data_IF_959537192330
#
_entry.id   IF_959537192330
#
_cell.length_a   1.000
_cell.length_b   1.000
_cell.length_c   1.000
_cell.angle_alpha   90.00
_cell.angle_beta   90.00
_cell.angle_gamma   90.00
#
_symmetry.space_group_name_H-M   'P 1'
#
loop_
_entity.id
_entity.type
_entity.pdbx_description
1 polymer ?
#
# COMPACT_ATOMS: atom_id res chain seq x y z
N UNK A 1 -34.61 -14.12 -16.09
CA UNK A 1 -34.23 -14.42 -14.92
C UNK A 1 -32.60 -14.09 -14.88
N UNK A 2 -32.21 -13.17 -14.02
CA UNK A 2 -30.67 -12.37 -14.09
C UNK A 2 -29.82 -13.26 -13.50
N UNK A 3 -29.10 -13.47 -14.19
CA UNK A 3 -26.97 -13.88 -13.93
C UNK A 3 -26.29 -12.49 -14.04
N UNK A 4 -26.05 -12.17 -12.62
CA UNK A 4 -25.79 -11.02 -12.17
C UNK A 4 -25.09 -11.13 -10.98
N UNK A 5 -23.80 -11.29 -10.79
CA UNK A 5 -23.56 -11.04 -10.00
C UNK A 5 -22.42 -11.75 -9.04
N UNK A 6 -21.87 -12.75 -9.07
CA UNK A 6 -21.35 -14.03 -8.22
C UNK A 6 -19.57 -13.99 -8.89
N UNK A 7 -19.14 -13.39 -9.38
CA UNK A 7 -17.71 -13.43 -10.02
C UNK A 7 -16.69 -12.33 -8.99
N UNK A 8 -17.34 -11.32 -8.94
CA UNK A 8 -16.05 -10.27 -8.80
C UNK A 8 -15.45 -10.31 -7.41
N UNK A 9 -16.40 -11.21 -6.08
CA UNK A 9 -15.71 -10.90 -4.80
C UNK A 9 -14.76 -12.26 -4.33
N UNK A 10 -14.86 -13.11 -5.15
CA UNK A 10 -13.89 -14.26 -5.61
C UNK A 10 -12.72 -14.12 -6.29
N UNK A 11 -12.79 -13.24 -7.01
CA UNK A 11 -11.42 -12.63 -7.45
C UNK A 11 -10.43 -11.56 -7.06
N UNK A 12 -11.09 -10.77 -6.33
CA UNK A 12 -10.78 -10.02 -5.26
C UNK A 12 -9.87 -10.77 -4.09
N UNK A 13 -10.75 -11.80 -3.82
CA UNK A 13 -9.86 -12.24 -2.80
C UNK A 13 -8.74 -13.70 -3.38
N UNK A 14 -8.84 -13.75 -4.90
CA UNK A 14 -7.81 -14.68 -5.22
C UNK A 14 -7.11 -13.92 -5.00
N UNK A 15 -6.66 -12.97 -5.72
CA UNK A 15 -5.93 -11.66 -5.83
C UNK A 15 -5.03 -11.42 -4.49
N UNK A 16 -5.95 -10.85 -3.87
CA UNK A 16 -5.45 -11.10 -2.38
C UNK A 16 -4.50 -12.00 -1.61
N UNK A 17 -5.17 -13.33 -1.53
CA UNK A 17 -4.22 -14.42 -1.46
C UNK A 17 -3.49 -14.69 -2.17
N UNK A 18 -3.23 -14.33 -3.44
CA UNK A 18 -2.15 -14.54 -4.69
C UNK A 18 -1.01 -13.68 -3.70
N UNK A 19 -1.38 -12.50 -3.79
CA UNK A 19 0.04 -11.39 -3.05
C UNK A 19 0.30 -11.68 -1.80
N UNK A 20 -0.47 -12.19 -1.22
CA UNK A 20 0.07 -12.79 0.59
C UNK A 20 0.95 -13.92 0.22
N UNK A 21 0.63 -14.81 -0.41
CA UNK A 21 0.74 -16.23 -0.93
C UNK A 21 2.52 -15.37 -1.43
N UNK A 22 2.69 -14.82 -2.64
CA UNK A 22 3.71 -14.31 -3.34
C UNK A 22 4.88 -13.30 -2.53
N UNK A 23 4.26 -12.54 -1.57
CA UNK A 23 4.94 -11.78 -0.90
C UNK A 23 6.04 -12.50 0.39
N UNK A 24 4.68 -13.47 0.72
CA UNK A 24 5.68 -14.49 1.65
C UNK A 24 6.74 -15.04 1.00
N UNK A 25 6.63 -15.61 -0.20
CA UNK A 25 7.53 -16.84 -0.27
C UNK A 25 8.75 -15.94 -0.42
N UNK A 26 8.53 -14.34 -0.79
CA UNK A 26 10.02 -13.84 -1.10
C UNK A 26 10.37 -13.40 -0.16
N UNK A 27 9.86 -13.08 0.71
CA UNK A 27 9.98 -12.56 2.78
C UNK A 27 10.45 -13.44 3.30
N UNK A 28 10.39 -15.10 2.80
CA UNK A 28 11.60 -15.70 3.78
C UNK A 28 12.84 -15.43 2.88
N UNK A 29 13.17 -15.53 1.55
CA UNK A 29 14.38 -14.90 1.07
C UNK A 29 14.95 -13.47 1.07
N UNK A 30 14.00 -12.33 1.44
CA UNK A 30 14.34 -11.24 2.14
C UNK A 30 14.76 -11.05 3.25
N UNK A 31 15.19 -10.49 4.06
CA UNK A 31 15.08 -10.25 5.62
C UNK A 31 14.90 -9.05 5.21
N UNK A 32 13.33 -8.45 5.23
CA UNK A 32 12.77 -7.08 5.25
C UNK A 32 12.47 -7.19 6.54
N UNK A 33 13.47 -6.82 7.43
CA UNK A 33 13.48 -6.35 8.52
C UNK A 33 13.85 -4.66 8.73
N UNK A 34 12.31 -4.31 8.72
CA UNK A 34 12.28 -2.77 8.65
C UNK A 34 13.02 -2.15 10.15
N UNK A 35 13.42 -2.95 11.09
CA UNK A 35 14.06 -2.98 12.41
C UNK A 35 15.58 -2.79 12.42
N UNK A 36 15.99 -3.50 11.67
CA UNK A 36 17.52 -4.38 11.39
C UNK A 36 17.61 -4.25 9.78
N UNK A 37 18.14 -3.55 9.13
CA UNK A 37 18.62 -3.21 8.19
C UNK A 37 19.87 -4.64 7.51
N UNK A 38 19.51 -4.89 6.86
CA UNK A 38 20.17 -5.81 6.31
C UNK A 38 21.52 -5.96 5.83
N UNK A 39 22.68 -6.60 5.98
CA UNK A 39 23.75 -6.17 5.46
C UNK A 39 24.17 -6.10 4.44
N UNK A 40 24.70 -5.03 3.52
CA UNK A 40 24.35 -4.93 2.59
C UNK A 40 25.01 -5.70 1.14
N UNK A 41 26.19 -6.49 2.34
CA UNK A 41 27.27 -7.18 1.50
C UNK A 41 26.06 -8.50 1.69
N UNK A 42 25.54 -9.15 2.16
CA UNK A 42 24.38 -10.12 2.44
C UNK A 42 22.94 -10.41 1.13
N UNK A 43 23.27 -9.06 0.75
CA UNK A 43 22.04 -9.01 -0.40
C UNK A 43 22.64 -9.44 -1.62
N UNK A 44 21.70 -10.68 -1.43
CA UNK A 44 21.44 -11.78 -3.09
C UNK A 44 21.54 -11.21 -4.45
N UNK A 45 22.77 -10.89 -5.13
CA UNK A 45 22.26 -10.51 -6.51
C UNK A 45 21.00 -10.89 -7.51
N UNK A 46 20.66 -9.75 -8.11
CA UNK A 46 19.54 -10.15 -8.40
C UNK A 46 18.62 -11.35 -8.98
N UNK A 47 17.62 -11.48 -7.85
CA UNK A 47 16.81 -12.76 -8.22
C UNK A 47 15.48 -12.29 -8.12
N UNK A 48 15.07 -11.09 -7.80
CA UNK A 48 13.09 -10.78 -8.12
C UNK A 48 13.18 -11.36 -9.27
N UNK A 49 11.49 -11.61 -9.60
CA UNK A 49 10.41 -12.36 -10.67
C UNK A 49 10.79 -12.14 -12.08
N UNK A 50 11.31 -12.36 -12.41
CA UNK A 50 10.67 -11.93 -14.52
C UNK A 50 9.41 -11.33 -14.56
N UNK A 51 8.61 -10.05 -14.95
CA UNK A 51 7.22 -10.07 -14.90
C UNK A 51 6.74 -10.92 -15.75
N UNK A 52 6.96 -11.37 -16.82
CA UNK A 52 6.85 -12.30 -17.77
C UNK A 52 6.14 -14.21 -17.29
N UNK A 53 7.00 -14.10 -15.95
CA UNK A 53 6.45 -15.50 -14.84
C UNK A 53 5.04 -14.72 -14.07
N UNK A 54 4.81 -13.43 -14.22
CA UNK A 54 3.80 -13.47 -13.17
C UNK A 54 2.66 -13.03 -14.11
N UNK A 55 1.27 -13.09 -13.54
CA UNK A 55 0.02 -12.94 -14.26
C UNK A 55 -0.40 -11.20 -14.49
N UNK A 56 -0.93 -11.03 -16.37
CA UNK A 56 -0.44 -9.98 -16.88
C UNK A 56 -1.31 -8.67 -15.87
N UNK A 57 -2.38 -9.49 -15.23
CA UNK A 57 -3.35 -8.46 -14.71
C UNK A 57 -2.77 -8.25 -12.93
N UNK A 58 -1.60 -8.38 -12.33
CA UNK A 58 -1.15 -8.39 -11.24
C UNK A 58 -0.69 -6.77 -10.85
N UNK A 59 -0.27 -6.18 -11.95
CA UNK A 59 0.11 -4.74 -12.49
C UNK A 59 -1.38 -3.46 -12.58
N UNK A 60 -1.87 -3.65 -13.08
CA UNK A 60 -3.46 -3.41 -13.28
C UNK A 60 -4.59 -3.19 -12.18
N UNK A 61 -4.07 -4.67 -11.07
CA UNK A 61 -4.74 -4.75 -9.86
C UNK A 61 -4.31 -4.08 -8.93
N UNK A 62 -2.86 -4.13 -8.97
CA UNK A 62 -2.31 -3.26 -7.74
C UNK A 62 -2.62 -2.10 -8.08
N UNK A 63 -2.79 -1.43 -9.24
CA UNK A 63 -2.81 0.16 -9.40
C UNK A 63 -4.28 0.65 -9.20
N UNK A 64 -5.07 -0.16 -9.70
CA UNK A 64 -6.60 -0.06 -8.99
C UNK A 64 -7.01 -0.06 -7.27
N UNK A 65 -5.97 -0.90 -6.95
CA UNK A 65 -6.21 -1.25 -5.58
C UNK A 65 -5.49 -0.20 -4.62
N UNK A 66 -4.25 0.53 -5.41
CA UNK A 66 -3.69 1.82 -4.89
C UNK A 66 -4.23 3.14 -4.98
N UNK A 67 -4.78 3.24 -6.30
CA UNK A 67 -5.93 4.37 -6.16
C UNK A 67 -7.39 4.20 -5.19
N UNK A 68 -7.86 3.29 -5.53
CA UNK A 68 -9.21 3.27 -4.24
C UNK A 68 -8.41 3.44 -2.97
N UNK A 69 -7.39 2.87 -2.34
CA UNK A 69 -6.91 3.08 -0.84
C UNK A 69 -6.45 4.91 -0.64
N UNK A 70 -6.17 5.57 -2.26
CA UNK A 70 -6.04 6.79 -1.84
C UNK A 70 -6.87 7.63 -1.83
N UNK A 71 -8.27 7.12 -2.47
CA UNK A 71 -9.31 8.03 -2.83
C UNK A 71 -10.07 8.06 -1.33
N UNK A 72 -10.07 6.20 -0.52
CA UNK A 72 -10.59 6.08 0.70
C UNK A 72 -9.28 6.86 2.31
N UNK A 73 -8.59 7.07 2.02
CA UNK A 73 -8.05 7.65 2.12
C UNK A 73 -7.98 9.39 2.67
N UNK A 74 -8.53 10.73 1.23
CA UNK A 74 -8.53 11.38 0.79
C UNK A 74 -9.69 11.37 1.86
N UNK A 75 -10.51 11.21 2.21
CA UNK A 75 -12.35 10.77 2.59
C UNK A 75 -12.32 10.50 4.06
N UNK A 76 -11.06 10.92 5.16
CA UNK A 76 -11.25 11.35 6.43
C UNK A 76 -11.67 10.69 7.17
N UNK A 77 -10.93 9.32 7.08
CA UNK A 77 -10.76 7.99 8.11
C UNK A 77 -9.60 7.17 7.73
N UNK A 78 -8.40 7.57 8.73
CA UNK A 78 -7.30 6.20 8.45
C UNK A 78 -7.85 5.37 9.24
N UNK A 79 -8.31 3.62 7.90
CA UNK A 79 -8.82 2.65 8.32
C UNK A 79 -7.38 1.46 7.82
N UNK A 80 -6.63 1.34 9.50
CA UNK A 80 -5.96 0.97 9.43
C UNK A 80 -5.78 -0.72 8.76
N UNK A 81 -7.41 -1.20 8.21
CA UNK A 81 -7.15 -2.64 7.42
C UNK A 81 -7.06 -1.92 6.21
N UNK A 82 -7.36 -1.32 5.46
CA UNK A 82 -6.57 -0.14 4.43
C UNK A 82 -5.29 0.00 3.99
N UNK A 83 -4.81 0.55 5.72
CA UNK A 83 -3.09 0.95 4.90
C UNK A 83 -2.09 -0.54 5.37
N UNK A 84 -2.48 -1.64 6.12
CA UNK A 84 -1.92 -2.90 5.83
C UNK A 84 -2.21 -3.08 4.24
N UNK A 85 -3.64 -3.26 3.55
CA UNK A 85 -3.59 -3.63 2.20
C UNK A 85 -2.64 -2.82 1.41
N UNK A 86 -2.52 -1.80 1.76
CA UNK A 86 -1.63 -0.80 0.96
C UNK A 86 -0.09 -1.20 0.86
N UNK A 87 0.40 -1.59 2.26
CA UNK A 87 1.23 -1.93 2.71
C UNK A 87 1.72 -3.22 2.54
N UNK A 88 1.36 -4.42 1.69
CA UNK A 88 1.56 -5.57 1.25
C UNK A 88 1.74 -5.26 -0.21
N UNK A 89 0.55 -4.52 -1.06
CA UNK A 89 0.84 -3.74 -2.20
C UNK A 89 2.78 -3.48 -2.53
N UNK A 90 2.96 -2.48 -1.44
CA UNK A 90 4.35 -1.53 -1.75
C UNK A 90 5.44 -3.41 -1.71
N UNK A 91 4.99 -3.59 -0.52
CA UNK A 91 6.17 -4.96 -0.40
C UNK A 91 6.06 -5.87 -2.11
N UNK A 92 4.37 -6.08 -2.61
CA UNK A 92 4.53 -6.91 -3.61
C UNK A 92 5.52 -6.35 -5.10
N UNK A 93 5.51 -4.87 -4.75
CA UNK A 93 6.62 -3.99 -5.85
C UNK A 93 7.76 -4.33 -5.33
N UNK A 94 7.94 -4.07 -4.11
CA UNK A 94 9.33 -4.24 -3.80
C UNK A 94 9.97 -5.54 -4.17
N UNK A 95 9.53 -6.51 -4.43
CA UNK A 95 9.79 -7.99 -4.58
C UNK A 95 9.91 -7.97 -6.09
N UNK A 96 9.18 -7.21 -6.71
CA UNK A 96 8.88 -7.63 -8.52
C UNK A 96 10.49 -6.21 -8.69
N UNK A 97 10.63 -5.53 -7.91
CA UNK A 97 11.20 -4.69 -8.28
C UNK A 97 12.85 -5.11 -8.03
N UNK A 98 12.79 -6.02 -7.21
CA UNK A 98 14.27 -7.17 -6.82
C UNK A 98 15.09 -7.35 -8.48
N UNK A 99 14.22 -7.46 -9.51
CA UNK A 99 14.60 -7.88 -10.83
C UNK A 99 15.05 -6.09 -11.25
N UNK A 100 15.88 -5.26 -11.58
CA UNK A 100 16.38 -4.31 -11.88
C UNK A 100 16.04 -4.09 -13.32
N UNK A 101 15.32 -5.31 -14.11
CA UNK A 101 15.07 -4.82 -15.71
C UNK A 101 13.36 -4.28 -15.45
N UNK A 102 12.89 -4.56 -14.47
CA UNK A 102 11.45 -4.32 -13.90
C UNK A 102 11.23 -2.94 -13.68
N UNK A 103 12.32 -1.91 -12.98
CA UNK A 103 12.20 -1.10 -12.52
C UNK A 103 11.56 0.20 -13.41
N UNK A 104 12.30 0.03 -14.76
CA UNK A 104 11.71 1.74 -15.47
C UNK A 104 10.37 1.38 -16.01
N UNK A 105 9.52 0.00 -16.27
CA UNK A 105 8.25 -0.32 -16.14
C UNK A 105 7.39 0.08 -15.00
N UNK A 106 7.70 -0.43 -13.55
CA UNK A 106 7.11 0.11 -12.52
C UNK A 106 7.31 1.38 -12.44
N UNK A 107 8.22 2.16 -12.22
CA UNK A 107 8.09 4.02 -12.42
C UNK A 107 7.76 4.34 -13.11
N UNK A 108 7.07 4.29 -14.36
CA UNK A 108 6.80 4.57 -15.06
C UNK A 108 4.90 4.49 -14.82
N UNK A 109 4.58 3.86 -13.85
CA UNK A 109 3.54 3.67 -13.09
C UNK A 109 3.43 4.75 -12.48
N UNK A 110 2.17 4.88 -11.84
CA UNK A 110 1.71 5.76 -10.70
C UNK A 110 1.77 5.67 -9.25
N UNK A 111 2.44 3.93 -9.44
CA UNK A 111 2.33 3.39 -7.73
C UNK A 111 3.27 4.19 -7.01
N UNK A 112 4.46 4.76 -7.45
CA UNK A 112 5.09 5.64 -6.16
C UNK A 112 4.66 6.85 -6.36
N UNK A 113 3.39 8.01 -6.84
CA UNK A 113 2.63 8.64 -6.90
C UNK A 113 1.37 8.83 -5.67
N UNK A 114 0.56 7.58 -6.04
CA UNK A 114 -0.16 6.89 -5.21
C UNK A 114 0.22 6.86 -3.72
N UNK A 115 1.38 5.95 -3.51
CA UNK A 115 1.77 5.44 -2.13
C UNK A 115 2.44 6.67 -1.64
N UNK A 116 2.81 7.76 -1.89
CA UNK A 116 3.30 9.10 -1.54
C UNK A 116 2.18 9.98 -1.11
N UNK A 117 1.09 9.87 -2.18
CA UNK A 117 0.09 10.72 -1.55
C UNK A 117 -0.58 10.06 -0.60
N UNK A 118 -0.86 8.80 -0.51
CA UNK A 118 -1.37 7.79 1.04
C UNK A 118 -0.66 8.03 2.31
N UNK A 119 0.96 7.85 2.04
CA UNK A 119 1.67 8.27 3.08
C UNK A 119 1.82 10.25 3.53
N UNK A 120 1.51 11.02 3.02
CA UNK A 120 1.32 12.06 2.88
C UNK A 120 0.00 12.37 4.05
N UNK A 121 -1.11 11.76 3.58
CA UNK A 121 -2.38 12.23 4.06
C UNK A 121 -2.32 11.55 5.33
N UNK A 122 -1.63 10.50 5.58
CA UNK A 122 -1.74 9.70 7.08
C UNK A 122 -0.64 10.53 7.58
N UNK A 123 0.42 11.02 7.65
CA UNK A 123 1.48 12.03 8.20
C UNK A 123 0.86 13.22 8.54
N UNK A 124 0.21 13.68 7.85
CA UNK A 124 -0.95 14.91 8.27
C UNK A 124 -1.89 14.42 9.35
N UNK A 125 -2.92 13.69 9.28
CA UNK A 125 -3.69 13.41 9.82
C UNK A 125 -3.32 13.00 11.14
N UNK A 126 -1.90 12.33 11.66
CA UNK A 126 -1.21 11.95 12.78
C UNK A 126 -0.55 13.28 13.40
N UNK A 127 0.09 13.95 12.51
CA UNK A 127 0.91 15.33 13.15
C UNK A 127 0.19 16.36 13.36
N UNK A 128 -1.16 16.63 12.33
CA UNK A 128 -2.07 17.87 12.82
C UNK A 128 -2.62 17.06 14.55
N UNK A 129 -2.66 17.92 15.39
CA UNK A 129 -3.35 17.91 16.61
C UNK A 129 -4.59 17.91 16.32
N UNK A 130 -6.09 16.76 16.66
CA UNK A 130 -7.58 16.98 16.25
C UNK A 130 -7.42 18.12 17.06
N UNK A 131 -8.12 19.29 16.39
CA UNK A 131 -8.91 20.64 16.65
C UNK A 131 -10.15 19.97 17.13
N UNK A 132 -10.56 19.79 18.44
CA UNK A 132 -11.95 19.05 18.99
C UNK A 132 -11.54 18.84 20.53
N UNK A 133 -12.10 19.96 21.58
CA UNK A 133 -12.01 20.31 22.82
C UNK A 133 -10.76 21.20 23.01
N UNK A 134 -11.38 22.69 22.82
CA UNK A 134 -12.43 22.63 23.64
C UNK A 134 -12.61 24.28 23.17
N UNK A 135 -14.30 24.83 22.37
CA UNK A 135 -14.64 26.02 21.91
C UNK A 135 -15.01 26.42 23.82
N UNK A 136 -14.27 26.54 24.32
CA UNK A 136 -14.56 27.66 25.82
C UNK A 136 -14.46 29.27 25.03
N UNK A 137 -15.71 29.68 24.44
CA UNK A 137 -15.66 31.06 23.75
C UNK A 137 -14.71 31.96 24.80
N UNK A 138 -14.06 32.28 24.87
CA UNK A 138 -12.85 33.77 25.49
C UNK A 138 -13.76 34.52 26.37
N UNK A 139 -15.34 34.51 26.06
CA UNK A 139 -16.33 35.43 26.83
C UNK A 139 -17.05 35.04 27.69
N UNK A 140 -16.84 33.55 27.87
CA UNK A 140 -17.84 32.66 29.36
C UNK A 140 -17.05 33.12 30.67
N UNK A 141 -16.47 34.03 30.57
CA UNK A 141 -15.87 34.21 31.75
C UNK A 141 -15.74 35.45 32.73
N UNK A 142 -16.75 34.96 34.16
CA UNK A 142 -16.98 36.38 34.84
C UNK A 142 -16.27 37.21 35.92
N UNK A 143 -15.09 37.77 35.11
CA UNK A 143 -14.02 38.33 35.39
C UNK A 143 -13.13 39.19 34.48
N UNK A 144 -13.95 39.74 33.61
CA UNK A 144 -13.36 40.89 32.62
C UNK A 144 -15.12 41.32 32.44
#
# INVERSE_FOLDING_TARGET
MAIVSKSGKNEEEFFWQFVKGFVKIWESQLRLNWSRLPDCLAVKHDSGPHLSRLPEELLPAIGKFMYLAKEETDKISLNPKSLKKVELLVRCLIVICRNFDNIPLIASCDFVNQSVGITATVVHQVCTPQRGYCNVDIFDMPWF
#
